data_IF_061520383942
#
_entry.id   IF_061520383942
#
_cell.length_a   1.000
_cell.length_b   1.000
_cell.length_c   1.000
_cell.angle_alpha   90.00
_cell.angle_beta   90.00
_cell.angle_gamma   90.00
#
_symmetry.space_group_name_H-M   'P 1'
#
loop_
_entity.id
_entity.type
_entity.pdbx_description
1 polymer ?
#
# COMPACT_ATOMS: atom_id res chain seq x y z
N UNK A 1 -12.92 44.58 8.94
CA UNK A 1 -13.35 42.90 7.32
C UNK A 1 -11.64 42.99 7.57
N UNK A 2 -11.31 41.87 7.54
CA UNK A 2 -9.68 41.37 7.69
C UNK A 2 -9.31 41.74 6.03
N UNK A 3 -7.83 41.99 6.09
CA UNK A 3 -7.53 42.40 4.74
C UNK A 3 -6.93 40.86 3.92
N UNK A 4 -6.62 39.85 4.96
CA UNK A 4 -6.26 38.23 4.49
C UNK A 4 -7.33 37.39 3.82
N UNK A 5 -8.78 37.82 5.08
CA UNK A 5 -9.82 37.20 4.31
C UNK A 5 -10.54 37.73 2.96
N UNK A 6 -10.13 38.49 2.19
CA UNK A 6 -10.45 39.38 0.94
C UNK A 6 -9.36 38.59 0.22
N UNK A 7 -8.23 38.32 0.32
CA UNK A 7 -7.31 38.01 -0.25
C UNK A 7 -7.64 36.44 -0.47
N UNK A 8 -7.55 35.83 0.54
CA UNK A 8 -8.13 34.20 0.12
C UNK A 8 -8.96 34.02 -0.59
N UNK A 9 -10.53 34.88 -0.32
CA UNK A 9 -11.70 34.86 -1.04
C UNK A 9 -11.56 35.28 -2.82
N UNK A 10 -10.46 35.74 -2.88
CA UNK A 10 -10.41 36.41 -4.22
C UNK A 10 -9.15 35.19 -4.79
N UNK A 11 -7.91 34.27 -4.21
CA UNK A 11 -7.44 33.58 -4.64
C UNK A 11 -8.28 32.37 -4.61
N UNK A 12 -9.06 31.48 -3.69
CA UNK A 12 -10.05 30.71 -4.18
C UNK A 12 -11.19 31.02 -5.16
N UNK A 13 -11.73 32.19 -5.42
CA UNK A 13 -12.61 32.68 -6.84
C UNK A 13 -11.78 32.69 -8.06
N UNK A 14 -10.83 32.99 -8.35
CA UNK A 14 -9.85 32.62 -9.15
C UNK A 14 -9.23 31.37 -9.73
N UNK A 15 -9.29 30.46 -8.67
CA UNK A 15 -8.74 29.13 -8.60
C UNK A 15 -9.91 28.63 -9.07
N UNK A 16 -10.77 28.51 -8.69
CA UNK A 16 -12.24 28.25 -9.32
C UNK A 16 -12.86 28.53 -10.63
N UNK A 17 -12.64 29.76 -10.83
CA UNK A 17 -12.71 29.87 -12.43
C UNK A 17 -11.56 29.58 -13.31
N UNK A 18 -10.16 29.23 -12.91
CA UNK A 18 -9.08 28.50 -13.42
C UNK A 18 -9.90 27.46 -14.02
N UNK A 19 -10.17 26.33 -12.73
CA UNK A 19 -10.72 24.87 -12.94
C UNK A 19 -11.95 24.79 -13.70
N UNK A 20 -12.79 25.89 -14.20
CA UNK A 20 -13.91 26.27 -14.96
C UNK A 20 -14.03 26.62 -15.81
N UNK A 21 -12.86 26.82 -16.87
CA UNK A 21 -12.57 27.85 -17.94
C UNK A 21 -13.79 27.60 -19.07
N UNK A 22 -13.86 26.05 -19.11
CA UNK A 22 -14.42 25.82 -20.32
C UNK A 22 -15.95 26.38 -20.06
N UNK A 23 -16.09 26.17 -18.73
CA UNK A 23 -17.67 26.54 -18.51
C UNK A 23 -18.10 28.28 -18.48
N UNK A 24 -16.75 28.37 -17.77
CA UNK A 24 -17.10 30.13 -18.26
C UNK A 24 -17.37 30.92 -19.41
N UNK A 25 -16.12 30.20 -20.49
CA UNK A 25 -16.22 30.16 -21.75
C UNK A 25 -17.87 30.26 -22.70
N UNK A 26 -18.41 29.27 -22.26
CA UNK A 26 -19.86 28.53 -22.64
C UNK A 26 -20.91 29.82 -22.13
N UNK A 27 -20.79 30.20 -20.35
CA UNK A 27 -21.56 31.13 -20.57
C UNK A 27 -21.54 32.32 -20.38
N UNK A 28 -20.05 32.76 -21.42
CA UNK A 28 -20.07 34.20 -21.69
C UNK A 28 -20.15 34.82 -23.22
N UNK A 29 -20.00 33.15 -23.99
CA UNK A 29 -20.51 33.38 -25.31
C UNK A 29 -21.87 33.27 -25.53
N UNK A 30 -22.73 32.58 -24.71
CA UNK A 30 -23.93 32.36 -24.57
C UNK A 30 -25.12 33.69 -24.08
N UNK A 31 -24.15 34.73 -23.23
CA UNK A 31 -24.48 35.99 -22.75
C UNK A 31 -23.97 36.85 -23.94
N UNK A 32 -22.96 36.65 -24.64
CA UNK A 32 -22.95 37.81 -25.80
C UNK A 32 -24.17 37.25 -26.84
N UNK A 33 -24.10 36.13 -27.42
CA UNK A 33 -25.28 35.82 -27.95
C UNK A 33 -26.61 36.18 -28.13
N UNK A 34 -26.53 36.19 -26.41
CA UNK A 34 -28.72 36.62 -26.01
C UNK A 34 -28.20 38.35 -26.53
N UNK A 35 -27.08 38.71 -25.81
CA UNK A 35 -27.05 39.77 -26.01
C UNK A 35 -27.57 41.00 -27.59
N UNK A 36 -26.72 40.19 -28.29
CA UNK A 36 -26.71 40.39 -29.49
C UNK A 36 -28.32 39.94 -30.27
N UNK A 37 -28.79 38.76 -29.94
CA UNK A 37 -30.34 38.56 -30.23
C UNK A 37 -31.61 39.51 -29.90
N UNK A 38 -30.99 40.11 -28.93
CA UNK A 38 -32.42 41.31 -28.34
C UNK A 38 -32.18 42.14 -29.44
N UNK A 39 -30.86 43.27 -29.52
CA UNK A 39 -30.84 44.01 -30.60
C UNK A 39 -31.49 43.66 -32.03
N UNK A 40 -32.06 42.43 -32.59
CA UNK A 40 -32.09 42.41 -33.89
C UNK A 40 -32.04 42.64 -34.85
N UNK A 41 -30.19 42.70 -34.62
CA UNK A 41 -29.25 43.27 -35.52
C UNK A 41 -28.73 41.88 -36.23
N UNK A 42 -28.63 40.75 -36.31
CA UNK A 42 -28.08 39.56 -36.26
C UNK A 42 -29.01 38.73 -37.02
N UNK A 43 -28.32 37.82 -38.28
CA UNK A 43 -29.15 36.94 -39.37
C UNK A 43 -29.56 35.68 -38.14
N UNK A 44 -30.18 34.93 -38.48
CA UNK A 44 -30.39 33.66 -37.99
C UNK A 44 -29.88 32.48 -37.67
N UNK A 45 -28.81 33.12 -38.99
CA UNK A 45 -27.22 32.01 -39.03
C UNK A 45 -26.61 31.88 -37.82
N UNK A 46 -26.08 33.08 -37.32
CA UNK A 46 -25.36 33.23 -36.30
C UNK A 46 -25.81 33.13 -34.99
N UNK A 47 -26.92 32.83 -34.43
CA UNK A 47 -27.65 32.37 -33.23
C UNK A 47 -27.65 30.96 -33.51
N UNK A 48 -27.61 30.50 -34.58
CA UNK A 48 -27.70 29.07 -34.60
C UNK A 48 -26.18 28.40 -34.60
N UNK A 49 -25.19 28.93 -35.22
CA UNK A 49 -24.22 29.02 -34.85
C UNK A 49 -23.46 28.84 -33.32
N UNK A 50 -24.31 29.60 -32.68
CA UNK A 50 -23.77 30.04 -31.84
C UNK A 50 -24.08 29.05 -30.59
N UNK A 51 -25.87 29.00 -30.52
CA UNK A 51 -26.05 27.50 -29.88
C UNK A 51 -25.03 26.46 -30.29
N UNK A 52 -24.50 25.94 -31.31
CA UNK A 52 -24.46 24.71 -31.90
C UNK A 52 -22.92 24.69 -30.95
N UNK A 53 -22.22 25.91 -31.00
CA UNK A 53 -21.02 26.72 -30.20
C UNK A 53 -21.09 25.95 -28.49
N UNK A 54 -21.96 26.40 -27.99
CA UNK A 54 -22.58 26.18 -26.79
C UNK A 54 -22.65 24.48 -26.71
N UNK A 55 -23.13 24.19 -27.33
CA UNK A 55 -23.58 22.89 -27.32
C UNK A 55 -22.24 21.74 -27.48
N UNK A 56 -21.41 22.11 -28.39
CA UNK A 56 -20.41 21.51 -28.44
C UNK A 56 -19.33 21.84 -27.14
N UNK A 57 -19.35 23.14 -26.79
CA UNK A 57 -18.67 23.01 -25.09
C UNK A 57 -19.10 21.89 -24.06
N UNK A 58 -20.51 22.26 -23.75
CA UNK A 58 -21.34 21.82 -23.18
C UNK A 58 -21.06 20.01 -22.82
N UNK A 59 -21.46 19.86 -24.21
CA UNK A 59 -20.75 18.14 -24.91
C UNK A 59 -19.31 18.21 -24.30
N UNK A 60 -18.57 18.59 -24.60
CA UNK A 60 -17.25 18.42 -24.20
C UNK A 60 -16.76 18.52 -22.51
N UNK A 61 -17.43 18.85 -22.45
CA UNK A 61 -17.39 19.10 -21.04
C UNK A 61 -17.99 18.18 -19.82
N UNK A 62 -18.86 17.63 -20.93
CA UNK A 62 -19.83 16.25 -20.07
C UNK A 62 -19.23 14.97 -20.29
N UNK A 63 -18.14 14.76 -21.45
CA UNK A 63 -18.08 13.63 -22.20
C UNK A 63 -16.21 13.97 -20.67
N UNK A 64 -15.61 15.11 -20.98
CA UNK A 64 -14.62 14.89 -19.69
C UNK A 64 -14.53 14.24 -18.16
N UNK A 65 -16.02 15.43 -18.18
CA UNK A 65 -16.23 14.41 -16.64
C UNK A 65 -16.85 13.37 -16.52
N UNK A 66 -17.78 12.63 -17.56
CA UNK A 66 -17.72 11.65 -17.56
C UNK A 66 -16.63 10.36 -17.52
N UNK A 67 -15.26 10.84 -17.99
CA UNK A 67 -14.25 10.10 -18.00
C UNK A 67 -13.61 9.49 -16.45
N UNK A 68 -13.34 11.10 -15.74
CA UNK A 68 -13.17 11.55 -14.95
C UNK A 68 -14.32 10.44 -13.74
N UNK A 69 -15.52 10.34 -13.67
CA UNK A 69 -16.34 9.45 -13.12
C UNK A 69 -15.96 7.93 -13.19
N UNK A 70 -16.13 7.33 -14.43
CA UNK A 70 -15.57 6.45 -14.53
C UNK A 70 -14.18 5.42 -14.05
N UNK A 71 -13.14 6.62 -13.96
CA UNK A 71 -12.01 6.49 -13.63
C UNK A 71 -11.64 6.35 -12.30
N UNK A 72 -13.30 7.34 -11.63
CA UNK A 72 -13.00 7.46 -10.22
C UNK A 72 -13.58 5.84 -9.24
N UNK A 73 -14.85 5.55 -10.06
CA UNK A 73 -15.44 4.30 -10.20
C UNK A 73 -14.89 2.79 -10.55
N UNK A 74 -13.58 2.71 -11.80
CA UNK A 74 -12.87 2.30 -11.59
C UNK A 74 -11.84 2.04 -10.18
N UNK A 75 -11.51 3.06 -9.75
CA UNK A 75 -10.73 3.18 -8.39
C UNK A 75 -11.15 2.85 -7.07
N UNK A 76 -12.60 2.44 -7.05
CA UNK A 76 -13.39 2.51 -5.70
C UNK A 76 -13.58 0.55 -6.03
N UNK A 77 -13.26 -0.27 -6.51
CA UNK A 77 -13.16 -1.62 -6.65
C UNK A 77 -12.00 -2.16 -5.44
N UNK A 78 -12.53 -3.25 -5.36
CA UNK A 78 -11.33 -3.99 -3.87
C UNK A 78 -10.10 -3.95 -4.66
N UNK A 79 -10.19 -4.75 -6.11
CA UNK A 79 -9.07 -4.87 -7.01
C UNK A 79 -7.96 -3.90 -6.94
N UNK A 80 -8.60 -2.33 -6.68
CA UNK A 80 -7.56 -1.88 -6.75
C UNK A 80 -6.89 -1.82 -5.54
N UNK A 81 -7.24 -1.97 -4.23
CA UNK A 81 -6.29 -2.25 -3.03
C UNK A 81 -5.79 -3.87 -2.78
N UNK A 82 -6.86 -4.17 -3.28
CA UNK A 82 -6.17 -5.99 -2.82
C UNK A 82 -5.42 -6.44 -4.14
N UNK A 83 -4.15 -6.16 -3.83
CA UNK A 83 -3.05 -6.96 -5.31
C UNK A 83 -2.93 -8.08 -5.26
N UNK A 84 -2.78 -9.38 -6.02
CA UNK A 84 -2.01 -10.13 -6.19
C UNK A 84 -0.32 -9.84 -6.44
N UNK A 85 -0.30 -11.39 -5.90
CA UNK A 85 1.82 -11.65 -5.60
C UNK A 85 2.11 -10.72 -7.19
N UNK A 86 1.67 -10.95 -8.22
CA UNK A 86 2.25 -10.47 -9.70
C UNK A 86 2.17 -9.09 -9.73
N UNK A 87 1.42 -8.38 -9.46
CA UNK A 87 1.45 -7.07 -8.59
C UNK A 87 2.62 -6.05 -8.03
N UNK A 88 2.96 -7.00 -7.23
CA UNK A 88 4.27 -6.61 -6.26
C UNK A 88 5.36 -6.97 -6.99
N UNK A 89 6.44 -5.65 -6.63
CA UNK A 89 7.48 -6.20 -7.45
C UNK A 89 8.33 -7.07 -6.55
N UNK A 90 9.35 -7.55 -6.68
CA UNK A 90 10.22 -9.27 -6.20
C UNK A 90 10.43 -8.29 -4.32
N UNK A 91 10.60 -9.15 -3.77
CA UNK A 91 10.68 -9.19 -2.18
C UNK A 91 12.63 -8.96 -2.42
N UNK A 92 13.25 -9.14 -2.79
CA UNK A 92 14.14 -8.84 -2.89
C UNK A 92 14.70 -7.24 -3.62
N UNK A 93 13.65 -6.91 -4.41
CA UNK A 93 13.94 -4.89 -5.08
C UNK A 93 13.26 -4.17 -3.74
N UNK A 94 11.82 -4.85 -3.34
CA UNK A 94 11.16 -4.01 -2.00
C UNK A 94 11.95 -4.08 -0.79
N UNK A 95 12.87 -5.16 -0.39
CA UNK A 95 14.23 -4.78 0.64
C UNK A 95 15.43 -3.78 0.34
N UNK A 96 15.47 -4.06 -0.68
CA UNK A 96 17.25 -3.67 -1.29
C UNK A 96 17.42 -2.31 -0.54
N UNK A 97 16.99 -1.08 -0.26
CA UNK A 97 17.30 -0.16 0.15
C UNK A 97 16.33 0.46 1.40
N UNK A 98 16.08 -1.41 2.20
CA UNK A 98 15.50 -0.93 3.64
C UNK A 98 16.76 -1.03 4.17
N UNK A 99 16.62 -0.08 5.51
CA UNK A 99 17.60 -0.58 6.46
C UNK A 99 16.68 -1.60 8.12
N UNK A 100 15.72 -0.90 8.10
CA UNK A 100 15.12 -1.62 9.17
C UNK A 100 14.04 -2.64 8.41
N UNK A 101 14.15 -3.93 8.33
CA UNK A 101 13.32 -5.13 7.95
C UNK A 101 12.32 -6.01 8.79
N UNK A 102 11.24 -5.96 8.48
CA UNK A 102 10.31 -6.99 9.48
C UNK A 102 9.57 -7.96 8.76
N UNK A 103 9.46 -8.93 9.39
CA UNK A 103 8.76 -9.68 8.78
C UNK A 103 8.10 -10.82 9.54
N UNK A 104 6.80 -11.15 9.49
CA UNK A 104 5.61 -11.93 10.59
C UNK A 104 4.61 -12.67 9.61
N UNK A 105 5.04 -14.31 9.96
CA UNK A 105 4.03 -14.97 8.88
C UNK A 105 4.22 -16.32 10.09
N UNK A 106 3.72 -17.52 9.42
CA UNK A 106 3.13 -18.96 9.63
C UNK A 106 5.21 -19.67 9.49
N UNK A 107 6.06 -19.44 8.82
CA UNK A 107 6.68 -20.09 8.69
C UNK A 107 8.13 -19.13 8.46
N UNK A 108 7.57 -18.25 7.33
CA UNK A 108 8.88 -17.41 6.87
C UNK A 108 9.50 -17.98 6.02
N UNK A 109 9.49 -19.79 5.42
CA UNK A 109 10.27 -20.65 4.64
C UNK A 109 10.79 -19.60 3.25
N UNK A 110 9.81 -19.37 2.80
CA UNK A 110 9.87 -18.66 1.28
C UNK A 110 11.13 -17.57 1.43
N UNK A 111 10.50 -16.48 2.66
CA UNK A 111 11.66 -15.73 2.87
C UNK A 111 13.22 -15.92 2.62
N UNK A 112 13.16 -16.72 3.94
CA UNK A 112 14.50 -17.57 4.64
C UNK A 112 15.07 -18.38 3.07
N UNK A 113 14.59 -19.15 2.25
CA UNK A 113 14.83 -19.64 1.20
C UNK A 113 15.34 -18.72 -0.10
N UNK A 114 14.95 -17.70 -0.01
CA UNK A 114 15.23 -16.81 -1.41
C UNK A 114 16.09 -15.48 -0.79
N UNK A 115 15.91 -15.53 0.05
CA UNK A 115 16.53 -14.27 1.10
C UNK A 115 18.10 -14.44 1.77
N UNK A 116 18.89 -15.70 2.01
CA UNK A 116 19.55 -15.90 2.94
C UNK A 116 20.91 -15.12 2.67
N UNK A 117 21.45 -15.57 1.35
CA UNK A 117 22.87 -14.70 1.08
C UNK A 117 22.29 -13.33 0.63
N UNK A 118 21.65 -12.81 0.58
CA UNK A 118 20.97 -11.22 0.44
C UNK A 118 21.01 -10.71 1.84
N UNK A 119 20.64 -11.60 2.80
CA UNK A 119 20.38 -11.27 4.18
C UNK A 119 21.91 -11.11 5.06
N UNK A 120 23.25 -12.06 4.36
CA UNK A 120 24.34 -12.08 4.40
C UNK A 120 24.93 -11.29 4.28
N UNK A 121 24.70 -10.43 3.78
CA UNK A 121 25.41 -9.55 2.71
C UNK A 121 24.96 -7.96 2.92
N UNK A 122 23.34 -7.83 3.23
CA UNK A 122 22.92 -6.93 4.01
C UNK A 122 23.97 -6.92 5.41
N UNK A 123 23.59 -7.68 6.09
CA UNK A 123 23.92 -7.48 7.43
C UNK A 123 25.54 -7.02 7.68
N UNK A 124 26.11 -8.07 7.01
CA UNK A 124 27.62 -7.70 7.03
C UNK A 124 27.92 -6.23 7.01
N UNK A 125 27.39 -5.61 5.56
CA UNK A 125 28.38 -4.83 4.85
C UNK A 125 27.55 -3.15 4.72
N UNK A 126 26.12 -3.75 5.22
CA UNK A 126 25.17 -2.47 5.34
C UNK A 126 24.67 -2.23 6.46
N UNK A 127 24.95 -3.16 7.58
CA UNK A 127 24.31 -3.08 9.00
C UNK A 127 22.90 -3.19 9.43
N UNK A 128 22.36 -3.42 8.58
CA UNK A 128 20.82 -3.40 8.49
C UNK A 128 20.34 -4.25 9.75
N UNK A 129 18.93 -4.02 10.25
CA UNK A 129 18.15 -4.55 11.28
C UNK A 129 17.07 -5.50 10.80
N UNK A 130 16.98 -6.80 11.19
CA UNK A 130 16.10 -7.43 10.88
C UNK A 130 15.73 -8.21 12.07
N UNK A 131 14.32 -8.39 11.75
CA UNK A 131 13.16 -9.08 12.75
C UNK A 131 12.28 -9.59 12.33
N UNK A 132 11.86 -10.89 12.66
CA UNK A 132 11.34 -12.12 12.20
C UNK A 132 10.55 -12.71 13.12
N UNK A 133 9.27 -13.38 12.87
CA UNK A 133 8.20 -13.16 13.56
C UNK A 133 7.86 -14.77 13.21
N UNK A 134 8.06 -15.99 13.49
CA UNK A 134 7.01 -17.13 13.40
C UNK A 134 6.57 -17.93 14.17
N UNK A 135 5.75 -18.74 13.43
CA UNK A 135 4.88 -19.64 14.76
C UNK A 135 5.78 -20.59 15.57
N UNK A 136 5.60 -20.55 16.79
CA UNK A 136 6.34 -21.98 17.56
C UNK A 136 5.45 -22.97 17.13
N UNK A 137 6.78 -23.69 16.59
CA UNK A 137 6.01 -25.22 16.16
C UNK A 137 5.54 -26.55 17.01
N UNK A 138 5.47 -25.95 18.38
CA UNK A 138 5.46 -26.55 19.59
C UNK A 138 4.31 -25.98 20.13
N UNK A 139 3.43 -24.77 19.47
CA UNK A 139 2.31 -24.54 19.94
C UNK A 139 1.04 -24.88 19.58
N UNK A 140 0.15 -24.83 19.92
CA UNK A 140 -1.62 -24.83 19.38
C UNK A 140 -1.89 -24.21 17.84
N UNK A 141 -0.97 -23.06 17.59
CA UNK A 141 -1.17 -22.18 16.59
C UNK A 141 -0.33 -22.59 15.47
N UNK A 142 0.65 -23.68 15.09
CA UNK A 142 1.13 -24.54 14.09
C UNK A 142 -0.44 -25.40 13.71
N UNK A 143 -1.05 -26.07 14.56
CA UNK A 143 -2.35 -26.68 13.93
C UNK A 143 -2.94 -25.80 13.53
N UNK A 144 -3.32 -24.64 14.02
CA UNK A 144 -4.12 -23.64 13.53
C UNK A 144 -4.00 -23.37 12.08
N UNK A 145 -2.88 -23.15 11.96
CA UNK A 145 -1.88 -22.60 10.53
C UNK A 145 -1.96 -23.59 9.88
N UNK A 146 -2.03 -25.32 10.08
CA UNK A 146 -2.26 -25.91 9.56
C UNK A 146 -3.41 -26.02 8.94
N UNK A 147 -4.52 -26.52 9.85
CA UNK A 147 -5.98 -25.90 9.25
C UNK A 147 -6.42 -24.98 8.37
N UNK A 148 -5.75 -23.86 8.47
CA UNK A 148 -6.28 -22.33 7.43
C UNK A 148 -5.50 -22.92 6.10
N UNK A 149 -4.32 -23.41 6.20
CA UNK A 149 -3.61 -23.41 4.99
C UNK A 149 -4.01 -24.89 4.26
N UNK A 150 -3.33 -24.95 2.96
CA UNK A 150 -3.14 -26.46 2.21
C UNK A 150 -1.84 -27.07 2.49
N UNK A 151 -1.53 -27.01 4.15
CA UNK A 151 -0.49 -27.95 4.36
C UNK A 151 -0.86 -28.86 5.46
N UNK A 152 -0.36 -29.98 5.69
CA UNK A 152 -0.04 -30.72 7.00
C UNK A 152 0.70 -29.84 8.17
N UNK A 153 0.27 -30.89 8.85
CA UNK A 153 0.85 -29.67 10.46
C UNK A 153 2.46 -30.33 10.48
N UNK A 154 2.71 -31.43 10.08
CA UNK A 154 4.21 -32.28 9.88
C UNK A 154 4.76 -30.96 9.25
N UNK A 155 4.54 -30.76 7.91
CA UNK A 155 4.87 -29.79 6.94
C UNK A 155 4.96 -28.21 7.06
N UNK A 156 4.28 -27.78 7.91
CA UNK A 156 4.34 -26.56 8.82
C UNK A 156 5.39 -26.59 9.89
N UNK A 157 5.30 -27.48 10.66
CA UNK A 157 6.14 -27.82 11.58
C UNK A 157 7.76 -27.53 10.94
N UNK A 158 7.74 -28.79 10.21
CA UNK A 158 9.37 -28.35 9.62
C UNK A 158 9.73 -27.27 8.82
N UNK A 159 9.10 -26.40 8.06
CA UNK A 159 9.34 -25.26 7.06
C UNK A 159 9.47 -24.43 8.68
N UNK A 160 8.66 -24.20 9.89
CA UNK A 160 9.15 -23.19 10.97
C UNK A 160 10.50 -23.89 11.12
N UNK A 161 10.98 -24.91 11.56
CA UNK A 161 12.02 -25.30 11.92
C UNK A 161 13.16 -25.09 11.22
N UNK A 162 12.94 -25.45 9.89
CA UNK A 162 14.17 -25.01 8.88
C UNK A 162 14.64 -23.08 8.97
N UNK A 163 13.33 -22.44 8.95
CA UNK A 163 13.65 -21.12 8.79
C UNK A 163 14.24 -20.76 9.88
N UNK A 164 13.97 -20.98 11.68
CA UNK A 164 14.53 -21.18 12.71
C UNK A 164 16.16 -21.46 12.57
N UNK A 165 16.51 -23.01 11.95
CA UNK A 165 17.65 -23.00 11.46
C UNK A 165 18.76 -22.14 10.76
N UNK A 166 18.00 -21.86 9.46
CA UNK A 166 18.50 -20.86 8.95
C UNK A 166 18.85 -19.57 9.35
N UNK A 167 18.01 -18.93 10.42
CA UNK A 167 18.24 -17.43 10.97
C UNK A 167 19.76 -17.69 11.87
N UNK A 168 19.70 -19.33 12.70
CA UNK A 168 20.66 -19.51 13.20
C UNK A 168 22.18 -19.59 12.87
N UNK A 169 21.67 -19.84 11.72
CA UNK A 169 22.99 -20.10 10.86
C UNK A 169 23.81 -18.90 10.25
N UNK A 170 22.72 -17.91 9.99
CA UNK A 170 23.14 -16.49 9.69
C UNK A 170 24.04 -15.63 11.46
N UNK A 171 23.27 -16.29 12.38
CA UNK A 171 23.59 -15.38 13.46
C UNK A 171 25.37 -16.33 13.71
N UNK A 172 25.53 -17.54 13.26
CA UNK A 172 26.48 -18.75 13.47
C UNK A 172 28.05 -17.84 12.47
N UNK A 173 27.72 -17.28 11.18
CA UNK A 173 28.35 -17.17 10.54
C UNK A 173 28.80 -15.87 10.98
N UNK A 174 28.32 -14.81 11.38
CA UNK A 174 28.73 -13.42 11.40
C UNK A 174 27.84 -12.45 11.21
N UNK A 175 27.44 -11.24 11.74
CA UNK A 175 26.33 -10.57 11.24
C UNK A 175 27.03 -8.78 11.07
N UNK A 176 28.15 -8.94 11.20
CA UNK A 176 29.07 -7.79 10.86
C UNK A 176 28.45 -6.40 11.76
N UNK A 177 28.04 -5.54 11.44
CA UNK A 177 27.53 -4.39 12.52
C UNK A 177 25.93 -4.37 12.19
N UNK A 178 25.71 -5.15 11.21
CA UNK A 178 23.89 -5.11 11.49
C UNK A 178 23.54 -6.62 12.44
N UNK A 179 22.05 -6.05 12.73
CA UNK A 179 21.17 -7.51 13.72
C UNK A 179 20.29 -8.14 13.33
N UNK A 180 20.34 -9.10 13.81
CA UNK A 180 18.96 -9.99 13.58
C UNK A 180 18.65 -10.64 14.49
N UNK A 181 17.35 -10.74 14.59
CA UNK A 181 16.62 -11.41 15.52
C UNK A 181 15.06 -12.27 15.54
N UNK A 182 15.11 -13.79 15.57
CA UNK A 182 14.30 -14.37 15.23
C UNK A 182 13.41 -14.70 16.36
N UNK A 183 12.21 -14.19 16.85
CA UNK A 183 10.97 -14.73 17.68
C UNK A 183 9.61 -15.91 17.44
N UNK A 184 9.36 -16.91 18.29
CA UNK A 184 8.32 -17.63 17.85
C UNK A 184 7.00 -16.86 18.67
N UNK A 185 5.90 -16.93 17.78
CA UNK A 185 4.45 -16.35 18.33
C UNK A 185 3.61 -17.35 18.76
N UNK A 186 2.69 -17.82 19.82
CA UNK A 186 2.10 -18.78 19.96
C UNK A 186 0.52 -18.69 19.49
N UNK A 187 0.36 -17.50 18.68
CA UNK A 187 -0.79 -16.98 17.98
C UNK A 187 -0.58 -17.63 16.66
N UNK A 188 -1.45 -17.36 15.75
CA UNK A 188 -1.49 -17.81 14.18
C UNK A 188 -2.68 -16.28 13.71
N UNK A 189 -1.84 -15.27 13.77
CA UNK A 189 -2.70 -14.05 13.06
C UNK A 189 -3.03 -15.02 11.42
N UNK A 190 -4.28 -14.24 11.00
CA UNK A 190 -5.15 -14.49 9.89
C UNK A 190 -4.45 -13.57 9.08
N UNK A 191 -3.29 -13.15 8.58
CA UNK A 191 -2.25 -12.35 7.70
C UNK A 191 -0.77 -12.60 8.37
N UNK A 192 0.03 -12.05 7.29
CA UNK A 192 1.51 -12.13 7.45
C UNK A 192 1.63 -10.87 6.78
N UNK A 193 2.96 -10.35 7.49
CA UNK A 193 3.52 -8.82 7.20
C UNK A 193 4.71 -8.69 6.71
N UNK A 194 5.34 -7.79 5.58
CA UNK A 194 6.53 -7.43 5.36
C UNK A 194 6.48 -5.90 5.89
N UNK A 195 7.31 -5.31 6.61
CA UNK A 195 7.30 -4.17 6.78
C UNK A 195 8.92 -3.67 6.24
N UNK A 196 8.96 -2.30 6.00
CA UNK A 196 10.49 -1.88 5.41
C UNK A 196 10.51 -0.43 5.89
N UNK A 197 11.38 -0.26 6.55
CA UNK A 197 11.88 1.43 7.53
C UNK A 197 10.77 1.50 8.32
N UNK A 198 9.45 0.96 8.84
CA UNK A 198 8.45 1.33 9.47
C UNK A 198 8.15 2.78 10.09
N UNK A 199 9.76 2.96 11.09
CA UNK A 199 9.35 3.59 11.73
C UNK A 199 9.95 5.41 11.07
N UNK A 200 10.10 4.90 9.52
CA UNK A 200 10.35 6.14 8.73
C UNK A 200 9.09 6.38 8.07
N UNK A 201 9.50 8.12 7.81
CA UNK A 201 8.15 8.90 6.75
C UNK A 201 7.81 8.29 5.96
N UNK A 202 9.39 7.04 5.23
CA UNK A 202 8.71 6.63 3.52
C UNK A 202 8.34 5.20 4.28
N UNK A 203 8.66 4.25 5.36
CA UNK A 203 8.06 3.33 5.61
C UNK A 203 7.00 2.46 5.17
N UNK A 204 7.19 1.02 4.65
CA UNK A 204 5.93 0.60 3.79
C UNK A 204 5.69 -0.58 4.60
N UNK A 205 4.47 -0.74 4.31
CA UNK A 205 3.85 -2.19 5.26
C UNK A 205 3.10 -3.36 4.31
N UNK A 206 3.66 -4.20 3.89
CA UNK A 206 2.68 -5.39 2.88
C UNK A 206 2.02 -6.15 4.01
N UNK A 207 1.12 -6.42 3.58
CA UNK A 207 0.07 -7.24 4.69
C UNK A 207 -0.71 -8.28 3.82
N UNK A 208 -0.30 -9.54 3.86
CA UNK A 208 -0.85 -10.59 3.07
C UNK A 208 -1.95 -11.37 3.84
N UNK A 209 -3.15 -11.30 3.21
CA UNK A 209 -4.25 -12.14 4.15
C UNK A 209 -4.39 -13.31 4.31
N UNK A 210 -4.30 -14.16 4.97
CA UNK A 210 -4.64 -16.05 4.90
C UNK A 210 -5.46 -16.43 5.37
N UNK A 211 -6.19 -16.56 3.61
CA UNK A 211 -7.42 -16.97 3.83
C UNK A 211 -7.76 -18.75 4.26
N UNK A 212 -9.00 -19.20 4.37
CA UNK A 212 -8.82 -20.60 4.73
C UNK A 212 -8.74 -21.65 3.60
N UNK A 213 -8.13 -22.62 3.48
CA UNK A 213 -7.56 -23.57 2.35
C UNK A 213 -7.04 -22.91 1.03
N UNK A 214 -6.21 -21.76 1.64
CA UNK A 214 -5.46 -20.89 0.79
C UNK A 214 -3.88 -21.05 -0.12
N UNK A 215 -3.79 -21.29 -1.36
CA UNK A 215 -2.08 -21.51 -2.00
C UNK A 215 -1.89 -19.72 -1.39
N UNK A 216 -0.34 -20.11 -0.90
CA UNK A 216 0.09 -18.47 -0.94
C UNK A 216 0.48 -17.64 -2.04
N UNK A 217 -0.08 -18.21 -3.22
CA UNK A 217 0.16 -17.57 -4.76
C UNK A 217 -1.41 -16.72 -4.63
N UNK A 218 -2.33 -17.39 -4.04
CA UNK A 218 -3.26 -16.69 -4.46
C UNK A 218 -4.52 -15.98 -2.95
N UNK A 219 -3.42 -15.15 -2.50
CA UNK A 219 -3.85 -14.57 -1.40
C UNK A 219 -3.24 -13.22 -1.65
N UNK A 220 -4.86 -11.95 -0.91
CA UNK A 220 -4.69 -10.87 -1.76
C UNK A 220 -4.10 -10.14 -0.45
N UNK A 221 -3.45 -9.20 -0.89
CA UNK A 221 -2.33 -8.27 -0.54
C UNK A 221 -2.91 -6.75 -0.33
N UNK A 222 -2.38 -5.94 0.91
CA UNK A 222 -2.33 -4.72 0.74
C UNK A 222 -0.88 -4.12 0.83
N UNK A 223 -0.84 -2.62 0.37
CA UNK A 223 0.39 -1.85 0.71
C UNK A 223 0.18 -0.94 1.09
N UNK A 224 0.41 -0.87 2.02
CA UNK A 224 0.36 0.56 2.85
C UNK A 224 1.28 1.45 3.12
N UNK A 225 1.29 2.93 2.94
CA UNK A 225 2.44 3.85 2.88
C UNK A 225 2.21 4.39 3.84
N UNK A 226 2.89 5.28 4.76
CA UNK A 226 2.38 6.02 6.11
C UNK A 226 2.25 7.26 5.76
N UNK A 227 2.43 7.84 4.43
CA UNK A 227 1.75 9.12 3.79
C UNK A 227 0.35 8.99 3.39
N UNK A 228 0.10 7.79 2.99
CA UNK A 228 -1.15 7.36 2.34
C UNK A 228 -2.06 6.83 3.10
N UNK A 229 -1.84 5.93 4.00
CA UNK A 229 -2.66 5.34 4.41
C UNK A 229 -2.49 5.27 5.99
N UNK A 230 -2.10 6.30 6.65
CA UNK A 230 -2.04 6.38 7.96
C UNK A 230 -2.91 5.84 9.00
N UNK A 231 -3.97 5.64 9.09
CA UNK A 231 -4.87 4.94 10.05
C UNK A 231 -4.69 3.74 10.07
N UNK A 232 -4.93 3.05 9.12
CA UNK A 232 -4.43 1.73 8.93
C UNK A 232 -2.41 0.96 9.20
N UNK A 233 -1.90 1.99 8.69
CA UNK A 233 -0.48 1.87 8.88
C UNK A 233 0.26 1.72 10.24
N UNK A 234 -0.32 2.55 11.11
CA UNK A 234 -0.23 2.52 12.59
C UNK A 234 -1.07 1.65 12.93
N UNK A 235 -2.47 0.83 12.69
CA UNK A 235 -2.56 0.04 13.05
C UNK A 235 -1.85 -1.66 12.50
N UNK A 236 -1.30 -1.33 11.75
CA UNK A 236 -0.87 -3.16 11.03
C UNK A 236 0.80 -2.67 12.11
N UNK A 237 1.09 -1.55 12.61
CA UNK A 237 2.16 -1.65 12.79
C UNK A 237 2.59 -1.67 13.97
N UNK A 238 1.54 -1.18 14.72
CA UNK A 238 1.04 -1.60 16.79
C UNK A 238 0.61 -3.30 16.80
N UNK A 239 -0.27 -3.68 15.56
CA UNK A 239 -0.18 -5.26 16.00
C UNK A 239 1.07 -6.22 15.85
N UNK A 240 2.32 -5.53 15.18
CA UNK A 240 3.23 -5.89 15.09
C UNK A 240 4.30 -6.08 15.80
N UNK A 241 4.67 -4.51 16.79
CA UNK A 241 5.03 -4.55 18.09
C UNK A 241 4.46 -5.13 18.93
N UNK A 242 2.97 -4.98 18.76
CA UNK A 242 2.17 -6.07 19.80
C UNK A 242 2.73 -7.33 20.13
N UNK A 243 2.70 -7.94 18.71
CA UNK A 243 3.27 -9.50 18.43
C UNK A 243 4.94 -9.60 19.34
N UNK A 244 5.56 -8.63 18.30
CA UNK A 244 6.92 -8.78 19.17
C UNK A 244 7.47 -8.80 20.21
N UNK A 245 6.71 -7.56 21.13
CA UNK A 245 6.86 -7.68 22.49
C UNK A 245 6.37 -8.69 23.50
N UNK A 246 5.43 -8.80 23.15
CA UNK A 246 4.58 -9.81 24.01
C UNK A 246 5.14 -11.73 23.63
N UNK A 247 6.65 -11.48 23.03
CA UNK A 247 6.97 -12.94 22.63
C UNK A 247 8.52 -12.93 22.80
N UNK A 248 9.38 -11.66 23.55
CA UNK A 248 10.68 -11.48 23.61
C UNK A 248 11.79 -12.78 23.76
N UNK A 249 11.09 -13.89 24.75
CA UNK A 249 11.74 -14.74 25.07
C UNK A 249 11.52 -16.15 24.46
N UNK A 250 10.67 -16.28 23.94
CA UNK A 250 10.10 -17.66 22.33
C UNK A 250 11.13 -17.59 21.40
N UNK A 251 11.96 -18.81 21.45
CA UNK A 251 12.50 -19.34 20.64
C UNK A 251 13.50 -18.60 20.03
N UNK A 252 13.90 -17.86 21.11
CA UNK A 252 14.78 -16.51 20.74
C UNK A 252 16.26 -16.90 19.97
N UNK A 253 16.57 -16.63 18.81
CA UNK A 253 17.74 -17.00 17.70
C UNK A 253 18.29 -15.60 17.40
N UNK A 254 19.26 -14.51 18.01
CA UNK A 254 19.51 -13.29 17.55
C UNK A 254 21.00 -13.04 17.89
N UNK A 255 21.36 -12.21 17.00
CA UNK A 255 22.99 -11.85 17.16
C UNK A 255 23.03 -10.35 17.55
N UNK A 256 23.83 -9.48 18.01
CA UNK A 256 23.60 -8.81 18.38
C UNK A 256 23.94 -7.20 17.64
#
# INVERSE_FOLDING_TARGET
MDRESIIMKIAETLYFLWENIDACIAILVSVIVAFFSIWKRTPDLYVSGAILAVLAVLSFAILKTRKVIRALEYAKGAGVFLKDRSDLSSLKQRIASAHDIWFCGISLINVMSQLEEDFKVKLRDEGVNIRLLVIDPKSPAARLAADCTCDTLKGIRSDISRSILRASNIVKNGVGNGTIELRCMKVAPGYSMVLTDPKKYKGRILVEFIGYKSHTRDRPHIELTRQRDCPWYEYFLKQYETLWDNHKNNCLVKAP
#
